data_IF_971618628285
#
_entry.id   IF_971618628285
#
_cell.length_a   1.000
_cell.length_b   1.000
_cell.length_c   1.000
_cell.angle_alpha   90.00
_cell.angle_beta   90.00
_cell.angle_gamma   90.00
#
_symmetry.space_group_name_H-M   'P 1'
#
loop_
_entity.id
_entity.type
_entity.pdbx_description
1 polymer ?
#
# COMPACT_ATOMS: atom_id res chain seq x y z
N UNK A 1 -13.41 -5.07 -8.36
CA UNK A 1 -14.55 -4.82 -7.32
C UNK A 1 -14.11 -5.07 -6.21
N UNK A 2 -13.45 -4.12 -5.11
CA UNK A 2 -13.34 -4.43 -3.76
C UNK A 2 -14.52 -4.68 -2.84
N UNK A 3 -14.50 -5.31 -2.10
CA UNK A 3 -15.16 -5.38 -1.39
C UNK A 3 -15.02 -5.03 0.21
N UNK A 4 -15.66 -4.09 0.97
CA UNK A 4 -15.80 -3.82 2.02
C UNK A 4 -16.87 -3.71 3.45
N UNK A 5 -16.73 -4.91 4.20
CA UNK A 5 -17.93 -5.27 4.80
C UNK A 5 -19.21 -5.52 3.76
N UNK A 6 -20.28 -4.67 4.54
CA UNK A 6 -21.33 -4.65 3.06
C UNK A 6 -21.48 -4.00 1.64
N UNK A 7 -20.33 -2.95 1.65
CA UNK A 7 -20.14 -1.95 0.26
C UNK A 7 -19.34 -2.68 -0.82
N UNK A 8 -19.37 -2.25 -1.69
CA UNK A 8 -18.56 -2.55 -2.82
C UNK A 8 -17.96 -0.97 -3.94
N UNK A 9 -16.60 -1.10 -3.97
CA UNK A 9 -16.42 -0.31 -4.69
C UNK A 9 -16.10 -0.73 -6.18
N UNK A 10 -15.91 -0.40 -7.12
CA UNK A 10 -15.98 -1.16 -8.68
C UNK A 10 -15.31 0.34 -9.32
N UNK A 11 -14.32 -0.56 -10.46
CA UNK A 11 -13.38 0.70 -10.93
C UNK A 11 -13.79 -0.42 -12.27
N UNK A 12 -14.24 1.09 -13.50
CA UNK A 12 -13.79 0.25 -14.56
C UNK A 12 -13.12 0.96 -15.71
N UNK A 13 -12.10 0.43 -16.06
CA UNK A 13 -10.95 1.05 -16.40
C UNK A 13 -10.92 0.83 -18.56
N UNK A 14 -11.62 0.57 -18.70
CA UNK A 14 -11.69 0.43 -20.37
C UNK A 14 -13.25 0.98 -20.89
N UNK A 15 -12.72 1.13 -21.95
CA UNK A 15 -14.20 2.13 -22.43
C UNK A 15 -14.72 0.81 -22.52
N UNK A 16 -14.65 -0.41 -23.22
CA UNK A 16 -15.07 -1.46 -23.16
C UNK A 16 -16.21 -2.22 -21.96
N UNK A 17 -15.58 -2.04 -20.90
CA UNK A 17 -16.18 -2.62 -19.85
C UNK A 17 -17.17 -1.43 -19.48
N UNK A 18 -17.04 -0.70 -19.66
CA UNK A 18 -18.13 0.58 -19.52
C UNK A 18 -19.44 0.95 -19.88
N UNK A 19 -19.57 0.21 -21.25
CA UNK A 19 -20.59 -0.14 -21.86
C UNK A 19 -21.92 -0.61 -21.06
N UNK A 20 -21.43 -2.04 -20.27
CA UNK A 20 -22.25 -3.09 -19.53
C UNK A 20 -22.17 -2.51 -18.05
N UNK A 21 -21.49 -1.35 -17.56
CA UNK A 21 -21.85 -0.89 -16.33
C UNK A 21 -23.14 -0.91 -15.69
N UNK A 22 -24.12 -0.62 -16.39
CA UNK A 22 -25.53 -1.01 -15.62
C UNK A 22 -25.58 -2.68 -15.43
N UNK A 23 -25.34 -3.27 -16.60
CA UNK A 23 -25.86 -4.76 -16.38
C UNK A 23 -24.85 -5.45 -15.07
N UNK A 24 -23.67 -5.07 -14.69
CA UNK A 24 -22.58 -5.61 -13.97
C UNK A 24 -23.08 -5.02 -12.87
N UNK A 25 -23.69 -3.58 -12.07
CA UNK A 25 -24.20 -2.85 -10.86
C UNK A 25 -25.37 -3.73 -11.05
N UNK A 26 -26.02 -4.19 -11.65
CA UNK A 26 -27.09 -5.07 -11.53
C UNK A 26 -27.23 -6.35 -10.44
N UNK A 27 -26.18 -6.80 -11.81
CA UNK A 27 -25.64 -7.94 -11.31
C UNK A 27 -24.83 -8.40 -9.93
N UNK A 28 -24.01 -7.25 -9.32
CA UNK A 28 -23.79 -7.32 -8.30
C UNK A 28 -24.65 -6.78 -7.53
N UNK A 29 -25.38 -6.13 -7.03
CA UNK A 29 -26.58 -6.16 -6.50
C UNK A 29 -27.66 -7.27 -6.06
N UNK A 30 -27.80 -8.13 -7.41
CA UNK A 30 -28.66 -8.90 -7.32
C UNK A 30 -27.53 -10.75 -6.39
N UNK A 31 -26.11 -10.37 -6.95
CA UNK A 31 -25.68 -12.02 -6.26
C UNK A 31 -25.00 -11.41 -4.90
N UNK A 32 -24.48 -10.26 -4.47
CA UNK A 32 -23.53 -9.76 -3.12
C UNK A 32 -25.10 -9.50 -2.20
N UNK A 33 -25.58 -8.53 -2.89
CA UNK A 33 -26.77 -7.71 -1.93
C UNK A 33 -25.80 -6.69 -0.89
N UNK A 34 -25.00 -5.83 -1.64
CA UNK A 34 -24.49 -4.50 -1.12
C UNK A 34 -25.34 -3.65 -0.96
N UNK A 35 -24.89 -3.10 0.85
CA UNK A 35 -25.85 -1.93 1.03
C UNK A 35 -25.46 -0.94 0.06
N UNK A 36 -24.37 -0.80 -0.23
CA UNK A 36 -24.09 0.35 -1.52
C UNK A 36 -23.38 -0.26 -2.60
N UNK A 37 -23.03 0.62 -3.68
CA UNK A 37 -21.64 0.39 -4.35
C UNK A 37 -21.48 1.47 -4.45
N UNK A 38 -20.36 1.98 -4.61
CA UNK A 38 -19.51 3.29 -4.91
C UNK A 38 -18.15 3.23 -6.05
N UNK A 39 -18.31 3.82 -7.12
CA UNK A 39 -17.71 3.97 -8.64
C UNK A 39 -16.27 5.09 -8.34
N UNK A 40 -14.80 4.24 -8.14
CA UNK A 40 -13.95 5.01 -7.98
C UNK A 40 -12.88 4.86 -9.62
N UNK A 41 -13.54 5.38 -10.48
CA UNK A 41 -13.21 5.19 -12.09
C UNK A 41 -12.43 6.41 -12.17
N UNK A 42 -11.09 6.09 -13.14
CA UNK A 42 -9.95 6.83 -12.80
C UNK A 42 -9.85 7.96 -14.41
N UNK A 43 -10.49 9.04 -14.27
CA UNK A 43 -11.16 9.79 -15.74
C UNK A 43 -9.84 9.93 -16.33
N UNK A 44 -8.53 10.31 -16.19
CA UNK A 44 -7.75 10.60 -16.89
C UNK A 44 -7.21 9.37 -17.84
N UNK A 45 -7.71 7.92 -17.36
CA UNK A 45 -7.59 7.29 -18.29
C UNK A 45 -8.92 7.14 -19.65
N UNK A 46 -9.87 7.20 -19.54
CA UNK A 46 -10.73 7.12 -20.27
C UNK A 46 -10.63 8.38 -21.18
N UNK A 47 -9.99 9.35 -21.24
CA UNK A 47 -9.48 10.49 -21.97
C UNK A 47 -8.33 10.25 -22.87
N UNK A 48 -7.58 9.17 -22.48
CA UNK A 48 -5.98 8.66 -23.10
C UNK A 48 -6.42 7.89 -24.18
N UNK A 49 -6.96 6.92 -24.23
CA UNK A 49 -7.96 5.71 -24.97
C UNK A 49 -8.29 6.36 -26.11
N UNK A 50 -8.39 7.53 -26.30
CA UNK A 50 -8.48 7.99 -27.80
C UNK A 50 -7.23 7.74 -28.70
N UNK A 51 -6.32 7.22 -28.09
CA UNK A 51 -4.80 7.20 -28.96
C UNK A 51 -3.82 5.83 -28.23
N UNK A 52 -4.33 4.53 -28.14
CA UNK A 52 -2.61 3.87 -27.85
C UNK A 52 -2.74 2.96 -26.40
N UNK A 53 -3.16 1.82 -26.51
CA UNK A 53 -3.04 0.23 -25.58
C UNK A 53 -1.72 0.72 -24.62
N UNK A 54 -2.13 1.15 -23.58
CA UNK A 54 -1.29 0.92 -22.29
C UNK A 54 -1.76 0.88 -20.92
N UNK A 55 -1.00 -0.31 -20.38
CA UNK A 55 -0.64 -0.80 -19.37
C UNK A 55 -1.69 -0.40 -18.13
N UNK A 56 -1.81 -1.27 -17.36
CA UNK A 56 -2.50 -1.45 -15.73
C UNK A 56 -1.57 -0.88 -15.31
N UNK A 57 -1.11 0.00 -14.23
CA UNK A 57 -0.60 0.63 -13.36
C UNK A 57 -1.13 0.92 -12.47
N UNK A 58 -1.14 0.11 -10.64
CA UNK A 58 -1.76 1.04 -9.61
C UNK A 58 -1.14 2.46 -9.29
N UNK A 59 -2.16 3.22 -9.24
CA UNK A 59 -1.79 4.92 -9.05
C UNK A 59 -2.04 4.96 -8.29
N UNK A 60 -0.72 5.97 -7.66
CA UNK A 60 -0.85 6.41 -5.85
C UNK A 60 -0.58 8.18 -6.60
N UNK A 61 -1.70 9.06 -6.48
CA UNK A 61 -2.00 10.58 -6.61
C UNK A 61 -2.16 11.12 -5.79
N UNK A 62 -1.11 12.37 -5.20
CA UNK A 62 -0.64 13.08 -4.24
C UNK A 62 -1.98 14.20 -4.56
N UNK A 63 -2.81 14.39 -3.63
CA UNK A 63 -3.92 15.56 -3.34
C UNK A 63 -3.73 16.81 -3.94
N UNK A 64 -3.44 16.94 -5.46
CA UNK A 64 -3.76 18.58 -5.67
C UNK A 64 -3.90 18.76 -7.18
N UNK A 65 -5.04 19.50 -7.58
CA UNK A 65 -6.05 20.40 -8.66
C UNK A 65 -6.25 19.32 -9.17
N UNK A 66 -7.47 17.98 -9.04
CA UNK A 66 -7.84 17.43 -9.99
C UNK A 66 -9.35 17.40 -9.34
N UNK A 67 -9.78 17.99 -7.71
CA UNK A 67 -10.91 17.32 -7.37
C UNK A 67 -12.00 18.14 -7.87
N UNK A 68 -12.30 18.56 -8.41
CA UNK A 68 -13.49 19.08 -9.82
C UNK A 68 -13.62 18.73 -10.49
N UNK A 69 -13.16 18.23 -11.16
CA UNK A 69 -12.96 16.66 -12.28
C UNK A 69 -13.40 14.92 -12.07
N UNK A 70 -12.85 15.30 -10.78
CA UNK A 70 -13.30 14.30 -9.61
C UNK A 70 -14.57 13.89 -9.81
N UNK A 71 -15.46 14.84 -8.83
CA UNK A 71 -16.76 14.85 -8.18
C UNK A 71 -18.07 14.29 -9.51
N UNK A 72 -17.80 14.32 -10.59
CA UNK A 72 -18.86 14.03 -11.55
C UNK A 72 -18.92 12.26 -12.02
N UNK A 73 -17.38 12.02 -11.43
CA UNK A 73 -17.81 10.17 -11.51
C UNK A 73 -16.99 9.15 -10.39
N UNK A 74 -17.27 9.69 -9.37
CA UNK A 74 -17.06 9.21 -8.37
C UNK A 74 -18.11 9.46 -7.36
N UNK A 75 -19.13 8.47 -7.74
CA UNK A 75 -20.73 8.62 -7.17
C UNK A 75 -20.73 7.13 -7.04
N UNK A 76 -21.81 7.26 -5.86
CA UNK A 76 -22.67 6.36 -5.31
C UNK A 76 -23.61 5.48 -6.92
N UNK A 77 -23.10 3.99 -7.15
CA UNK A 77 -24.62 3.18 -7.69
C UNK A 77 -25.50 2.98 -7.78
N UNK A 78 -25.09 2.57 -6.01
CA UNK A 78 -26.25 2.12 -5.57
C UNK A 78 -26.47 2.21 -3.89
N UNK A 79 -27.59 2.55 -3.04
CA UNK A 79 -27.17 2.32 -1.95
C UNK A 79 -26.52 3.70 -1.56
N UNK A 80 -26.56 3.71 -0.28
CA UNK A 80 -25.90 5.31 0.05
C UNK A 80 -24.23 4.67 0.69
N UNK A 81 -23.53 5.41 0.63
CA UNK A 81 -21.84 4.82 1.11
C UNK A 81 -21.98 5.77 2.52
N UNK A 82 -21.48 5.36 3.87
CA UNK A 82 -20.68 5.84 4.25
C UNK A 82 -19.36 6.76 4.81
N UNK A 83 -19.25 7.84 5.12
CA UNK A 83 -17.80 8.57 5.46
C UNK A 83 -16.69 7.20 5.65
N UNK A 84 -17.29 6.73 6.58
CA UNK A 84 -15.94 5.63 6.51
C UNK A 84 -16.61 4.01 7.06
N UNK A 85 -15.90 3.17 6.53
CA UNK A 85 -16.45 2.09 6.30
C UNK A 85 -15.72 1.34 7.24
N UNK A 86 -16.04 0.42 8.51
CA UNK A 86 -15.83 -0.48 9.54
C UNK A 86 -15.11 -1.90 8.97
N UNK A 87 -13.94 -2.34 8.59
CA UNK A 87 -13.88 -4.20 7.83
C UNK A 87 -12.98 -4.63 9.47
N UNK A 88 -12.83 -5.91 9.04
CA UNK A 88 -11.94 -6.85 10.13
C UNK A 88 -11.16 -7.72 8.80
N UNK A 89 -9.98 -7.69 9.34
CA UNK A 89 -9.06 -8.13 8.68
C UNK A 89 -7.98 -9.07 9.45
N UNK A 90 -7.66 -10.30 9.14
CA UNK A 90 -7.40 -11.23 10.30
C UNK A 90 -7.45 -11.14 12.01
N UNK A 91 -8.93 -10.70 11.96
CA UNK A 91 -9.52 -10.21 13.63
C UNK A 91 -9.01 -8.58 13.50
N UNK A 92 -8.11 -8.21 12.68
CA UNK A 92 -7.88 -6.79 12.97
C UNK A 92 -9.03 -5.89 12.51
N UNK A 93 -9.82 -4.20 12.95
CA UNK A 93 -10.61 -3.68 12.93
C UNK A 93 -9.96 -2.66 12.35
N UNK A 94 -10.24 -1.93 10.40
CA UNK A 94 -9.91 -0.98 10.15
C UNK A 94 -11.09 0.45 9.76
N UNK A 95 -10.88 1.86 9.82
CA UNK A 95 -11.58 2.83 9.55
C UNK A 95 -10.89 2.71 7.82
N UNK A 96 -11.77 2.20 6.90
CA UNK A 96 -11.58 2.77 5.46
C UNK A 96 -12.91 4.06 4.53
N UNK A 97 -12.00 4.82 4.51
CA UNK A 97 -12.39 5.76 3.46
C UNK A 97 -12.51 5.36 1.98
N UNK A 98 -13.99 5.03 1.52
CA UNK A 98 -14.07 4.55 0.16
C UNK A 98 -13.92 5.77 -1.12
N UNK A 99 -14.76 6.63 -0.30
CA UNK A 99 -14.65 8.21 -1.36
C UNK A 99 -13.17 9.13 -1.38
N UNK A 100 -12.46 8.86 -0.22
CA UNK A 100 -11.20 9.82 -0.21
C UNK A 100 -9.85 9.33 -0.37
N UNK A 101 -10.06 8.07 0.24
CA UNK A 101 -8.80 7.45 0.50
C UNK A 101 -7.76 6.95 -0.92
N UNK A 102 -6.86 6.01 -0.45
CA UNK A 102 -5.89 5.68 -1.90
C UNK A 102 -6.72 4.55 -2.23
N UNK A 103 -6.42 4.53 -3.40
CA UNK A 103 -6.88 3.26 -4.22
C UNK A 103 -7.97 3.18 -4.12
N UNK A 104 -8.86 2.30 -3.52
CA UNK A 104 -10.25 2.07 -3.22
C UNK A 104 -10.91 2.09 -1.92
N UNK A 105 -9.77 2.59 -1.53
CA UNK A 105 -9.58 2.73 0.68
C UNK A 105 -8.79 2.09 1.55
N UNK A 106 -8.21 0.93 0.95
CA UNK A 106 -7.35 0.43 1.33
C UNK A 106 -6.82 -0.71 0.72
N UNK A 107 -5.59 -1.00 1.13
CA UNK A 107 -4.68 -1.75 0.17
C UNK A 107 -4.96 -3.07 0.53
N UNK A 108 -5.78 -3.83 -0.07
CA UNK A 108 -6.07 -5.78 0.67
C UNK A 108 -5.33 -6.07 0.35
N UNK A 109 -4.70 -6.14 -1.00
CA UNK A 109 -3.70 -6.93 -1.20
C UNK A 109 -2.40 -6.89 -0.44
N UNK A 110 -2.06 -6.30 0.52
CA UNK A 110 -0.71 -6.61 1.58
C UNK A 110 -1.46 -7.26 2.84
N UNK A 111 -2.37 -7.41 2.58
CA UNK A 111 -2.93 -8.23 3.92
C UNK A 111 -1.91 -9.24 4.60
N UNK A 112 -1.70 -10.48 3.92
CA UNK A 112 -0.60 -11.17 3.73
C UNK A 112 1.00 -11.00 4.50
N UNK A 113 1.15 -9.54 3.69
CA UNK A 113 2.45 -9.15 4.26
C UNK A 113 2.45 -8.79 5.71
N UNK A 114 1.25 -7.92 6.22
CA UNK A 114 0.49 -7.62 7.23
C UNK A 114 0.82 -8.19 8.11
N UNK A 115 0.20 -9.95 8.02
CA UNK A 115 0.19 -10.85 8.26
C UNK A 115 2.01 -11.75 9.54
N UNK A 116 2.12 -11.40 8.03
CA UNK A 116 3.67 -12.07 8.35
C UNK A 116 4.66 -11.31 8.64
N UNK A 117 4.40 -9.54 9.51
CA UNK A 117 5.22 -9.02 9.72
C UNK A 117 5.18 -9.16 11.20
N UNK A 118 3.91 -9.95 12.22
CA UNK A 118 3.73 -10.24 13.25
C UNK A 118 5.00 -11.43 13.47
N UNK A 119 5.73 -12.15 12.39
CA UNK A 119 6.65 -12.89 13.29
C UNK A 119 7.99 -12.08 14.01
N UNK A 120 8.30 -10.85 13.30
CA UNK A 120 9.16 -10.11 13.52
C UNK A 120 9.63 -9.00 14.70
N UNK A 121 8.52 -8.77 15.40
CA UNK A 121 8.02 -7.40 15.77
C UNK A 121 7.96 -7.52 16.80
N UNK A 122 7.75 -8.68 17.70
CA UNK A 122 8.01 -8.44 19.68
C UNK A 122 8.97 -7.78 20.25
N UNK A 123 8.59 -7.22 21.19
CA UNK A 123 9.64 -6.22 21.63
C UNK A 123 10.62 -5.38 20.97
N UNK A 124 10.30 -5.55 19.68
CA UNK A 124 10.85 -4.46 18.54
C UNK A 124 10.52 -3.04 18.74
N UNK A 125 10.92 -2.29 17.92
CA UNK A 125 11.12 -1.16 17.69
C UNK A 125 10.78 -0.83 16.12
N UNK A 126 9.78 -0.58 16.03
CA UNK A 126 9.14 -0.95 14.52
C UNK A 126 9.10 0.82 13.64
N UNK A 127 9.92 1.18 12.79
CA UNK A 127 9.66 2.11 11.71
C UNK A 127 9.04 1.42 10.53
N UNK A 128 7.32 1.79 10.65
CA UNK A 128 6.84 2.07 9.32
C UNK A 128 6.33 3.05 7.93
N UNK A 129 7.30 3.29 7.19
CA UNK A 129 7.57 4.50 5.90
C UNK A 129 6.17 4.42 5.07
N UNK A 130 6.08 5.08 5.18
CA UNK A 130 4.03 5.83 3.97
C UNK A 130 3.50 4.76 4.44
N UNK A 131 3.22 4.87 5.42
CA UNK A 131 2.57 4.20 6.58
C UNK A 131 1.05 4.27 6.41
N UNK A 132 0.62 5.30 5.31
CA UNK A 132 -0.73 5.58 5.18
C UNK A 132 -1.81 5.33 6.11
N UNK A 133 -3.16 4.81 6.09
CA UNK A 133 -3.63 4.60 7.66
C UNK A 133 -3.54 3.66 8.32
N UNK A 134 -1.67 3.22 8.33
CA UNK A 134 -1.74 2.57 10.08
C UNK A 134 -1.60 0.75 9.37
N UNK A 135 -1.87 0.25 8.76
CA UNK A 135 -2.14 -1.13 8.22
C UNK A 135 -0.97 -1.88 8.83
N UNK A 136 0.09 -1.58 8.90
CA UNK A 136 1.28 -2.25 9.23
C UNK A 136 1.55 -2.13 10.58
N UNK A 137 1.19 -1.38 11.02
CA UNK A 137 1.42 -0.58 12.72
C UNK A 137 0.83 -0.80 13.77
N UNK A 138 -0.69 -1.31 12.85
CA UNK A 138 -2.06 -1.99 14.07
C UNK A 138 -1.09 -3.85 13.83
N UNK A 139 -0.86 -3.84 13.02
CA UNK A 139 -0.24 -5.61 13.24
C UNK A 139 0.66 -5.73 14.00
N UNK A 140 1.76 -4.95 13.74
CA UNK A 140 3.30 -4.85 14.68
C UNK A 140 2.78 -4.33 16.24
N UNK A 141 1.56 -3.61 16.83
CA UNK A 141 1.28 -3.27 18.13
C UNK A 141 0.63 -4.24 18.19
N UNK A 142 -0.09 -4.81 17.68
CA UNK A 142 -0.66 -6.41 18.12
C UNK A 142 -0.50 -7.47 18.28
N UNK A 143 1.10 -7.87 17.63
CA UNK A 143 1.95 -8.69 17.82
C UNK A 143 3.42 -8.47 19.24
N UNK A 144 2.88 -7.25 19.64
CA UNK A 144 3.65 -6.93 20.61
C UNK A 144 4.74 -6.16 20.22
N UNK A 145 5.09 -5.48 19.74
CA UNK A 145 6.19 -4.26 19.56
C UNK A 145 6.00 -3.29 20.58
N UNK A 146 7.61 -3.01 20.87
CA UNK A 146 7.87 -2.06 21.74
C UNK A 146 7.48 -0.53 21.72
N UNK A 147 7.33 -0.51 20.18
CA UNK A 147 7.10 0.75 19.86
C UNK A 147 7.06 0.63 18.25
N UNK A 148 5.72 1.66 18.01
CA UNK A 148 5.82 1.60 16.49
C UNK A 148 5.62 3.32 15.98
N UNK A 149 6.75 3.66 14.96
CA UNK A 149 6.99 4.65 14.71
C UNK A 149 5.87 4.93 13.18
N UNK A 150 5.02 5.49 12.81
CA UNK A 150 4.25 5.76 11.77
C UNK A 150 4.86 6.85 10.71
N UNK A 151 5.10 7.11 9.67
CA UNK A 151 5.59 7.84 9.03
C UNK A 151 5.23 8.24 7.69
N UNK A 152 4.09 9.83 7.41
CA UNK A 152 3.48 9.61 6.11
C UNK A 152 3.25 10.70 5.86
N UNK A 153 3.39 11.74 4.58
CA UNK A 153 2.86 12.71 4.14
C UNK A 153 1.82 13.06 4.28
N UNK A 154 0.91 12.13 4.07
CA UNK A 154 -0.74 12.82 4.43
C UNK A 154 -0.99 12.48 5.86
N UNK A 155 -1.52 13.71 6.29
CA UNK A 155 -2.14 14.04 7.79
C UNK A 155 -3.29 13.41 7.91
N UNK A 156 -4.25 13.05 7.00
CA UNK A 156 -5.81 13.03 6.87
C UNK A 156 -5.01 11.07 7.03
N UNK A 157 -4.47 10.40 6.24
CA UNK A 157 -3.94 8.98 6.47
C UNK A 157 -3.03 8.77 7.93
N UNK A 158 -2.36 10.17 8.62
CA UNK A 158 -1.72 9.41 10.09
C UNK A 158 -3.49 9.49 10.90
N UNK A 159 -3.49 10.68 10.47
CA UNK A 159 -5.41 10.87 11.59
C UNK A 159 -5.95 9.30 11.54
N UNK A 160 -6.14 8.97 10.63
CA UNK A 160 -7.36 7.67 10.23
C UNK A 160 -6.17 6.53 11.13
N UNK A 161 -4.71 6.41 11.11
CA UNK A 161 -3.69 5.07 11.67
C UNK A 161 -4.14 5.11 12.99
N UNK A 162 -4.16 6.84 13.81
CA UNK A 162 -4.37 6.69 15.08
C UNK A 162 -5.91 6.48 15.32
N UNK A 163 -6.93 6.99 14.11
CA UNK A 163 -8.19 6.32 15.06
C UNK A 163 -8.10 4.60 15.23
N UNK A 164 -7.24 3.93 13.78
CA UNK A 164 -6.73 2.20 13.48
C UNK A 164 -6.32 1.89 15.04
N UNK A 165 -5.74 2.24 15.49
CA UNK A 165 -5.12 1.82 16.78
C UNK A 165 -6.11 2.03 17.89
N UNK A 166 -6.80 3.05 18.18
CA UNK A 166 -7.80 3.01 19.20
C UNK A 166 -8.76 2.35 18.93
N UNK A 167 -8.87 2.17 17.96
CA UNK A 167 -10.64 0.78 16.93
C UNK A 167 -9.94 -0.39 17.42
N UNK A 168 -8.79 -0.98 17.65
CA UNK A 168 -7.45 -2.26 17.94
C UNK A 168 -8.05 -2.07 19.37
N UNK A 169 -7.79 -0.85 20.30
CA UNK A 169 -7.88 -0.91 22.05
C UNK A 169 -6.11 -1.51 22.22
N UNK A 170 -5.41 -0.99 21.10
CA UNK A 170 -3.92 -0.91 20.89
C UNK A 170 -3.26 0.11 22.30
N UNK A 171 -2.32 -0.02 22.78
CA UNK A 171 -1.59 0.88 23.65
C UNK A 171 -1.15 2.24 22.74
N UNK A 172 -1.78 3.11 22.91
CA UNK A 172 -1.42 4.63 22.26
C UNK A 172 0.12 5.12 22.58
N UNK A 173 0.68 5.05 23.67
CA UNK A 173 2.16 4.98 24.14
C UNK A 173 2.98 4.41 23.54
N UNK A 174 2.55 3.05 22.73
CA UNK A 174 3.45 2.63 21.45
C UNK A 174 3.45 3.37 20.45
N UNK A 175 2.56 3.85 20.15
CA UNK A 175 1.95 4.50 18.68
C UNK A 175 2.91 5.95 18.13
N UNK A 176 3.44 6.38 17.24
CA UNK A 176 3.77 7.91 17.25
C UNK A 176 3.66 7.70 15.76
N UNK A 177 3.32 8.91 15.81
CA UNK A 177 2.46 9.79 14.07
C UNK A 177 3.68 10.79 13.48
N UNK A 178 4.24 10.49 12.57
CA UNK A 178 5.16 11.64 11.92
C UNK A 178 4.70 12.04 10.75
N UNK A 179 4.02 13.48 10.65
CA UNK A 179 3.78 14.05 9.51
C UNK A 179 5.43 14.60 8.43
N UNK A 180 5.83 13.80 8.05
CA UNK A 180 7.25 14.12 7.13
C UNK A 180 7.19 12.99 5.92
N UNK A 181 7.82 13.88 5.09
CA UNK A 181 8.54 13.20 3.95
C UNK A 181 9.30 12.35 4.74
N UNK A 182 9.36 10.69 3.99
CA UNK A 182 10.22 9.45 4.23
C UNK A 182 11.59 9.68 4.27
N UNK A 183 12.01 10.40 2.93
CA UNK A 183 13.38 10.03 2.85
C UNK A 183 14.11 11.29 3.37
N UNK A 184 13.27 12.10 4.01
CA UNK A 184 13.93 13.33 5.31
C UNK A 184 13.93 13.08 6.14
N UNK A 185 13.04 12.07 6.44
CA UNK A 185 13.08 11.25 7.86
C UNK A 185 13.76 10.47 8.23
N UNK A 186 14.34 10.00 7.39
CA UNK A 186 15.19 8.39 7.11
C UNK A 186 16.74 9.04 7.64
N UNK A 187 17.13 10.12 6.47
CA UNK A 187 17.98 10.66 6.82
C UNK A 187 18.28 11.28 7.84
N UNK A 188 17.77 11.43 8.73
CA UNK A 188 18.01 11.91 10.00
C UNK A 188 17.82 11.01 10.98
N UNK A 189 17.79 9.56 10.61
CA UNK A 189 17.67 8.85 11.99
C UNK A 189 19.39 8.42 12.46
N UNK A 190 19.33 7.96 13.49
CA UNK A 190 20.60 7.35 14.13
C UNK A 190 20.55 6.16 13.42
N UNK A 191 21.86 5.08 13.59
CA UNK A 191 22.12 3.61 13.24
C UNK A 191 21.16 3.16 14.56
N UNK A 192 20.60 2.08 14.66
CA UNK A 192 20.01 1.07 15.59
C UNK A 192 19.11 1.91 16.35
N UNK A 193 18.57 2.95 15.89
CA UNK A 193 17.14 3.14 16.33
C UNK A 193 16.20 2.48 16.23
N UNK A 194 15.85 1.72 15.41
CA UNK A 194 15.06 0.84 15.17
C UNK A 194 15.25 -0.63 14.80
N UNK A 195 14.49 -1.75 15.11
CA UNK A 195 14.97 -2.92 14.84
C UNK A 195 14.08 -3.54 13.62
N UNK A 196 13.01 -2.97 13.07
CA UNK A 196 12.18 -3.38 12.23
C UNK A 196 11.77 -1.99 11.45
N UNK A 197 12.38 -2.15 10.05
CA UNK A 197 12.05 -1.08 9.28
C UNK A 197 11.19 -1.17 8.03
N UNK A 198 10.36 -1.42 7.83
CA UNK A 198 8.97 -1.20 6.66
C UNK A 198 8.96 -0.27 5.46
N UNK A 199 9.35 -0.62 4.52
CA UNK A 199 9.47 0.45 3.17
C UNK A 199 7.78 0.28 2.07
N UNK A 200 7.10 0.64 1.67
CA UNK A 200 5.85 0.46 1.03
C UNK A 200 5.61 1.40 0.67
N UNK A 201 6.82 2.44 -0.38
CA UNK A 201 6.62 3.07 -1.26
C UNK A 201 5.38 3.07 -2.40
N UNK A 202 5.02 4.25 -2.51
CA UNK A 202 3.97 4.45 -3.59
C UNK A 202 5.08 4.03 -5.11
N UNK A 203 4.14 3.80 -6.18
CA UNK A 203 4.89 3.15 -7.28
C UNK A 203 6.03 4.32 -7.76
N UNK A 204 6.97 4.21 -7.73
CA UNK A 204 8.19 5.15 -8.49
C UNK A 204 7.79 4.93 -9.44
N UNK A 205 8.62 3.73 -10.42
CA UNK A 205 8.23 3.74 -11.75
C UNK A 205 6.56 3.46 -12.41
N UNK A 206 6.19 4.57 -12.89
CA UNK A 206 5.06 4.90 -13.50
C UNK A 206 5.21 4.41 -14.77
N UNK A 207 5.99 4.37 -15.79
CA UNK A 207 5.98 3.87 -16.85
C UNK A 207 7.20 3.48 -17.25
N UNK A 208 7.41 2.68 -18.60
CA UNK A 208 8.93 1.96 -18.92
C UNK A 208 10.06 2.86 -19.42
N UNK A 209 9.49 4.16 -19.52
CA UNK A 209 10.28 5.43 -19.57
C UNK A 209 11.54 5.69 -18.47
N UNK A 210 10.59 5.54 -17.57
CA UNK A 210 11.19 6.13 -15.92
C UNK A 210 11.62 5.17 -15.48
N UNK A 211 11.88 4.18 -15.31
CA UNK A 211 12.38 2.87 -15.07
C UNK A 211 13.99 2.94 -13.92
N UNK A 212 14.80 3.61 -14.71
CA UNK A 212 16.00 3.97 -14.34
C UNK A 212 15.71 4.98 -13.46
N UNK A 213 15.36 6.25 -12.49
CA UNK A 213 14.84 7.37 -12.27
C UNK A 213 13.98 6.62 -11.08
N UNK A 214 13.32 6.02 -11.33
CA UNK A 214 12.64 5.01 -10.32
C UNK A 214 13.31 3.94 -9.45
N UNK A 215 13.74 3.33 -10.31
CA UNK A 215 15.08 2.31 -9.61
C UNK A 215 15.78 3.16 -7.85
N UNK A 216 16.43 4.46 -9.06
CA UNK A 216 16.76 5.20 -8.30
C UNK A 216 16.10 5.70 -6.93
N UNK A 217 15.29 6.10 -7.21
CA UNK A 217 14.54 6.61 -5.75
C UNK A 217 14.44 5.02 -4.45
N UNK A 218 14.17 3.73 -5.28
CA UNK A 218 13.96 2.43 -4.33
C UNK A 218 15.50 2.43 -3.81
N UNK A 219 16.35 2.36 -4.76
CA UNK A 219 17.90 2.29 -4.04
C UNK A 219 18.17 3.42 -2.81
N UNK A 220 17.86 4.52 -2.94
CA UNK A 220 17.96 5.70 -2.10
C UNK A 220 17.22 5.28 -0.61
N UNK A 221 16.00 4.94 -0.39
CA UNK A 221 15.42 4.83 0.45
C UNK A 221 15.83 3.59 1.11
N UNK A 222 16.08 2.24 0.47
CA UNK A 222 16.88 0.86 0.95
C UNK A 222 17.83 1.10 1.80
N UNK A 223 18.81 1.98 0.90
CA UNK A 223 19.88 2.60 1.46
C UNK A 223 20.34 3.03 2.93
N UNK A 224 18.81 4.38 2.35
CA UNK A 224 19.07 4.99 4.00
C UNK A 224 18.20 3.88 5.12
N UNK A 225 17.64 2.67 5.05
CA UNK A 225 17.05 2.14 5.79
C UNK A 225 17.83 1.44 6.32
N UNK A 226 19.03 1.01 5.52
CA UNK A 226 20.02 0.23 5.80
C UNK A 226 21.16 0.40 6.81
N UNK A 227 21.45 1.64 6.55
CA UNK A 227 22.19 2.29 7.46
C UNK A 227 21.77 2.71 8.63
N UNK A 228 19.99 2.83 9.23
CA UNK A 228 19.73 3.18 10.09
C UNK A 228 19.80 1.11 11.22
N UNK A 229 19.22 0.82 10.41
CA UNK A 229 19.16 -1.09 10.52
C UNK A 229 20.16 -1.84 11.61
N UNK A 230 20.38 -1.88 13.07
CA UNK A 230 21.49 -2.99 13.42
C UNK A 230 21.66 -4.42 12.42
N UNK A 231 23.16 -4.89 12.66
CA UNK A 231 22.71 -6.45 12.33
C UNK A 231 22.22 -7.24 13.38
N UNK A 232 21.38 -8.17 12.90
CA UNK A 232 20.10 -8.73 12.84
C UNK A 232 18.83 -7.63 12.93
N UNK A 233 19.09 -7.03 12.56
CA UNK A 233 17.60 -5.89 12.24
C UNK A 233 16.52 -6.48 10.84
N UNK A 234 15.77 -5.98 10.85
CA UNK A 234 15.18 -6.61 9.74
C UNK A 234 14.28 -5.74 8.67
N UNK A 235 14.40 -5.71 7.38
CA UNK A 235 14.61 -4.86 6.05
C UNK A 235 12.98 -5.44 6.01
N UNK A 236 11.77 -4.82 5.72
CA UNK A 236 10.65 -4.87 5.07
C UNK A 236 10.62 -4.13 3.97
N UNK A 237 11.02 -4.52 2.60
CA UNK A 237 10.72 -3.53 1.10
C UNK A 237 9.77 -3.87 0.44
N UNK A 238 8.98 -3.21 -0.21
CA UNK A 238 8.45 -3.54 -0.69
C UNK A 238 8.15 -2.77 -1.88
N UNK A 239 7.71 -2.77 -3.49
CA UNK A 239 7.29 -2.35 -4.61
C UNK A 239 5.85 -2.54 -5.18
N UNK A 240 5.08 -1.61 -5.75
CA UNK A 240 4.45 -1.92 -6.58
C UNK A 240 4.04 -1.27 -8.05
N UNK A 241 5.35 -1.03 -8.39
CA UNK A 241 5.66 -1.15 -9.53
C UNK A 241 5.11 -2.44 -10.58
N UNK A 242 4.52 -2.36 -11.17
CA UNK A 242 4.28 -3.65 -12.47
C UNK A 242 5.33 -3.48 -13.55
N UNK A 243 6.07 -2.52 -13.91
CA UNK A 243 7.54 -2.38 -14.71
C UNK A 243 8.83 -3.02 -14.09
N UNK A 244 8.61 -3.38 -12.80
CA UNK A 244 9.80 -3.82 -11.77
C UNK A 244 9.47 -5.45 -11.84
N UNK A 245 10.80 -6.22 -12.26
CA UNK A 245 10.32 -8.01 -11.63
C UNK A 245 10.86 -7.82 -10.22
N UNK A 246 10.64 -9.46 -10.24
CA UNK A 246 10.79 -9.52 -8.87
C UNK A 246 12.79 -9.66 -9.24
N UNK A 247 13.11 -10.39 -9.92
CA UNK A 247 14.72 -10.15 -10.07
C UNK A 247 15.19 -8.80 -9.84
N UNK A 248 14.66 -8.04 -10.58
CA UNK A 248 15.25 -6.51 -10.58
C UNK A 248 14.84 -5.70 -9.19
N UNK A 249 13.88 -6.32 -8.42
CA UNK A 249 13.70 -5.70 -7.29
C UNK A 249 14.58 -6.46 -5.88
N UNK A 250 15.00 -7.43 -6.24
CA UNK A 250 16.31 -8.17 -5.31
C UNK A 250 17.77 -7.97 -5.92
N UNK A 251 17.81 -7.59 -7.11
CA UNK A 251 19.11 -7.11 -7.23
C UNK A 251 19.28 -5.37 -7.25
N UNK A 252 18.49 -4.73 -7.15
CA UNK A 252 17.93 -3.69 -6.71
C UNK A 252 18.53 -3.32 -4.89
N UNK A 253 17.92 -4.41 -4.36
CA UNK A 253 18.20 -4.71 -2.73
C UNK A 253 19.37 -5.20 -2.90
N UNK A 254 20.27 -5.86 -3.23
CA UNK A 254 21.34 -6.71 -3.23
C UNK A 254 22.22 -4.92 -3.32
N UNK A 255 22.22 -4.39 -4.29
CA UNK A 255 23.03 -3.23 -4.66
C UNK A 255 23.20 -1.76 -3.25
N UNK A 256 21.25 -2.08 -3.18
CA UNK A 256 21.43 -0.80 -2.01
C UNK A 256 22.25 -1.09 -0.71
N UNK A 257 22.35 -2.87 -0.45
CA UNK A 257 22.91 -3.46 0.84
C UNK A 257 24.40 -2.88 0.35
N UNK A 258 24.90 -3.45 -0.43
CA UNK A 258 26.38 -3.55 -0.65
C UNK A 258 26.99 -1.86 -0.64
N UNK A 259 26.01 -0.52 -1.16
CA UNK A 259 26.31 0.56 -1.09
C UNK A 259 25.96 0.90 0.60
N UNK A 260 25.20 0.56 1.33
CA UNK A 260 24.96 0.60 3.15
C UNK A 260 26.34 0.11 3.25
N UNK A 261 27.02 -0.71 3.35
CA UNK A 261 28.30 -1.57 3.75
C UNK A 261 27.70 -2.89 4.45
N UNK A 262 26.33 -3.28 3.79
CA UNK A 262 25.65 -4.34 4.72
C UNK A 262 25.20 -5.62 4.04
N UNK A 263 24.71 -6.90 4.06
CA UNK A 263 24.17 -7.64 3.54
C UNK A 263 23.11 -8.05 3.87
N UNK A 264 22.27 -8.80 2.90
CA UNK A 264 21.11 -9.26 3.25
C UNK A 264 20.74 -10.43 2.89
N UNK A 265 20.08 -11.72 3.91
CA UNK A 265 19.37 -12.54 3.57
C UNK A 265 17.89 -12.46 3.46
N UNK A 266 17.29 -12.85 2.21
CA UNK A 266 15.78 -12.91 2.53
C UNK A 266 15.57 -13.77 2.67
N UNK A 267 14.48 -13.79 3.59
CA UNK A 267 13.78 -14.95 4.81
C UNK A 267 12.62 -15.12 4.08
N UNK A 268 11.70 -14.21 3.27
CA UNK A 268 10.53 -14.40 3.07
C UNK A 268 10.26 -13.73 1.93
N UNK A 269 9.39 -14.02 0.81
CA UNK A 269 8.92 -13.06 -0.45
C UNK A 269 7.60 -13.47 -0.55
N UNK A 270 6.98 -12.22 -1.15
CA UNK A 270 5.32 -12.03 -1.09
C UNK A 270 5.34 -11.64 -2.42
N UNK A 271 4.31 -12.06 -2.80
CA UNK A 271 3.65 -10.93 -3.89
C UNK A 271 1.89 -10.76 -3.68
N UNK A 272 0.87 -11.44 -4.56
CA UNK A 272 -0.29 -10.63 -4.13
C UNK A 272 -0.73 -11.49 -3.21
N UNK A 273 -2.05 -11.62 -2.55
CA UNK A 273 -3.35 -12.01 -2.15
C UNK A 273 -3.57 -13.22 -2.53
N UNK A 274 -4.02 -14.23 -2.45
CA UNK A 274 -5.11 -15.13 -2.92
C UNK A 274 -6.21 -14.51 -3.49
N UNK A 275 -7.03 -13.43 -2.84
CA UNK A 275 -8.01 -12.48 -3.41
C UNK A 275 -7.50 -11.75 -4.66
N UNK A 276 -6.43 -11.59 -5.04
CA UNK A 276 -5.72 -10.63 -6.51
C UNK A 276 -5.04 -11.41 -7.58
N UNK A 277 -5.76 -12.90 -8.05
CA UNK A 277 -5.50 -13.63 -8.65
C UNK A 277 -4.75 -12.99 -9.84
N UNK A 278 -3.51 -13.53 -10.50
CA UNK A 278 -3.27 -13.33 -11.86
C UNK A 278 -3.27 -13.96 -12.79
N UNK A 279 -3.28 -13.31 -13.87
CA UNK A 279 -4.17 -14.52 -15.15
C UNK A 279 -2.49 -14.76 -15.99
N UNK A 280 -2.33 -15.96 -15.89
CA UNK A 280 -0.78 -16.55 -16.30
C UNK A 280 -0.37 -16.36 -17.71
N UNK A 281 -1.59 -15.39 -18.74
CA UNK A 281 -0.97 -15.19 -19.86
C UNK A 281 -1.29 -13.25 -19.80
N UNK A 282 -0.77 -12.92 -18.58
CA UNK A 282 -0.64 -11.44 -18.47
C UNK A 282 0.02 -11.36 -17.20
N UNK A 283 1.79 -10.86 -17.36
CA UNK A 283 2.95 -11.07 -16.85
C UNK A 283 2.55 -9.50 -15.93
N UNK A 284 1.72 -8.56 -16.16
CA UNK A 284 1.89 -7.02 -15.73
C UNK A 284 1.04 -7.27 -14.72
N UNK A 285 0.12 -8.25 -14.17
CA UNK A 285 -0.43 -8.70 -12.72
C UNK A 285 -0.01 -9.08 -11.61
N UNK A 286 1.67 -8.74 -12.23
CA UNK A 286 2.32 -9.17 -11.28
C UNK A 286 3.25 -7.64 -10.52
N UNK A 287 2.21 -7.10 -10.10
CA UNK A 287 2.88 -5.58 -10.22
C UNK A 287 3.19 -5.83 -8.16
N UNK A 288 3.06 -6.55 -7.46
CA UNK A 288 3.63 -6.33 -5.91
C UNK A 288 4.61 -7.50 -5.77
N UNK A 289 5.36 -6.95 -5.27
CA UNK A 289 6.75 -7.54 -4.96
C UNK A 289 7.15 -6.85 -2.93
N UNK A 290 7.02 -7.86 -2.37
CA UNK A 290 7.43 -7.65 -1.02
C UNK A 290 8.75 -8.37 -0.46
N UNK A 291 9.64 -8.14 -0.24
CA UNK A 291 11.00 -9.34 0.54
C UNK A 291 11.03 -8.89 2.54
N UNK A 292 11.10 -9.96 2.86
CA UNK A 292 11.11 -9.58 4.37
C UNK A 292 12.81 -10.31 4.83
N UNK A 293 13.79 -9.66 5.15
CA UNK A 293 14.83 -9.51 5.00
C UNK A 293 15.72 -9.05 5.99
N UNK A 294 17.00 -10.20 6.58
CA UNK A 294 17.65 -9.78 7.79
C UNK A 294 18.73 -8.81 7.14
N UNK A 295 19.35 -8.67 8.34
CA UNK A 295 20.60 -7.55 7.70
C UNK A 295 21.93 -7.98 8.58
N UNK A 296 22.59 -7.91 7.85
CA UNK A 296 24.13 -8.42 8.46
C UNK A 296 25.21 -7.03 8.50
#
# INVERSE_FOLDING_TARGET
VDKYDDYLVVQFHTQGIEKWKKEIVEALVSVVKPKGIYERSDVMKKKREGGVIGGVGAYCHTPSQLDEERANINSPLHGKIPDKIKITENGHKFWVDVIHGQKTGFFLDQRDKRQALAKYVEGKKVLNCFSYTGGFSVYALNAGAEKVVSVDASREALEMAEENVKLNKLDEKKAEFILADVKEYLRDQTSGAYDVIILDPPAFIKDRHKINEGLSGYKKINEAALRILPPGGILVSASCSAHLSLDDFRFMLSESAGRAGRTLQILETYTHGVDHPELVAFMEGEYLKCCFALVS
#
